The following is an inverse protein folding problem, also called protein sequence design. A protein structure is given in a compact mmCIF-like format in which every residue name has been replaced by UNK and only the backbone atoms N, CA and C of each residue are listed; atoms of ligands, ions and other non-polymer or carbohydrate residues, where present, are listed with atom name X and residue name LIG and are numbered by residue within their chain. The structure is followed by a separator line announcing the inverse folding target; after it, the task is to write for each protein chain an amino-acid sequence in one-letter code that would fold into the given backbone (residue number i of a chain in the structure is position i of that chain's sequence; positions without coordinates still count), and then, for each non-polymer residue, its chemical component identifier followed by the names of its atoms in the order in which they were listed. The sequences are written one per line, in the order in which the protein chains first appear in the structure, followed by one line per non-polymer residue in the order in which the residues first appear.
data_IF_618548212150
#
_entry.id   IF_618548212150
#
_cell.length_a   1.000
_cell.length_b   1.000
_cell.length_c   1.000
_cell.angle_alpha   90.00
_cell.angle_beta   90.00
_cell.angle_gamma   90.00
#
_symmetry.space_group_name_H-M   'P 1'
#
loop_
_entity.id
_entity.type
_entity.pdbx_description
1 polymer ?
#
# COMPACT_ATOMS: atom_id res chain seq x y z
N UNK A 1 -45.48 -26.81 -22.20
CA UNK A 1 -45.20 -25.84 -21.00
C UNK A 1 -43.77 -25.74 -20.18
N UNK A 2 -42.47 -25.11 -20.79
CA UNK A 2 -41.39 -25.45 -20.06
C UNK A 2 -40.88 -23.88 -19.80
N UNK A 3 -40.95 -24.09 -17.86
CA UNK A 3 -40.61 -23.20 -17.11
C UNK A 3 -39.05 -22.11 -17.83
N UNK A 4 -39.89 -20.87 -17.64
CA UNK A 4 -38.86 -19.78 -17.75
C UNK A 4 -38.13 -19.97 -16.06
N UNK A 5 -36.38 -20.90 -16.21
CA UNK A 5 -35.52 -20.55 -15.23
C UNK A 5 -35.07 -18.55 -15.32
N UNK A 6 -35.68 -18.07 -14.29
CA UNK A 6 -35.38 -16.63 -13.88
C UNK A 6 -33.89 -16.83 -13.71
N UNK A 7 -33.59 -16.35 -14.94
CA UNK A 7 -31.61 -15.60 -14.93
C UNK A 7 -31.72 -14.26 -14.05
N UNK A 8 -31.13 -15.44 -12.75
CA UNK A 8 -30.92 -14.10 -11.70
C UNK A 8 -30.38 -13.00 -12.24
N UNK A 9 -30.54 -11.83 -11.88
CA UNK A 9 -29.90 -10.52 -12.49
C UNK A 9 -28.64 -10.25 -11.81
N UNK A 10 -27.66 -10.30 -12.97
CA UNK A 10 -26.27 -10.54 -12.47
C UNK A 10 -25.25 -9.72 -14.29
N UNK A 11 -26.68 -10.23 -14.87
CA UNK A 11 -25.86 -10.26 -16.70
C UNK A 11 -25.35 -8.53 -17.19
N UNK A 12 -26.18 -8.05 -16.79
CA UNK A 12 -26.16 -6.33 -17.47
C UNK A 12 -25.64 -5.08 -16.59
N UNK A 13 -24.34 -5.25 -16.28
CA UNK A 13 -23.83 -4.23 -15.26
C UNK A 13 -22.67 -3.87 -15.70
N UNK A 14 -21.70 -4.75 -16.45
CA UNK A 14 -20.36 -4.11 -16.51
C UNK A 14 -20.14 -3.58 -18.16
N UNK A 15 -20.25 -2.27 -17.69
CA UNK A 15 -20.06 -1.24 -19.02
C UNK A 15 -18.50 -1.76 -18.39
N UNK A 16 -17.28 -1.71 -19.25
CA UNK A 16 -16.26 -1.21 -19.61
C UNK A 16 -15.28 -0.51 -18.24
N UNK A 17 -15.21 -0.90 -16.91
CA UNK A 17 -13.93 -0.15 -16.45
C UNK A 17 -13.04 -0.06 -16.49
N UNK A 18 -11.95 0.44 -17.26
CA UNK A 18 -10.65 0.16 -17.63
C UNK A 18 -9.81 0.17 -15.88
N UNK A 19 -9.22 -0.98 -15.84
CA UNK A 19 -8.87 -0.83 -14.10
C UNK A 19 -7.82 -0.43 -14.22
N UNK A 20 -7.36 0.82 -13.64
CA UNK A 20 -6.26 2.06 -13.38
C UNK A 20 -5.51 0.51 -12.61
N UNK A 21 -4.20 1.03 -12.71
CA UNK A 21 -3.27 0.22 -12.13
C UNK A 21 -3.16 0.22 -10.57
N UNK A 22 -2.86 -0.53 -9.54
CA UNK A 22 -3.58 -0.13 -8.03
C UNK A 22 -2.06 1.17 -7.87
N UNK A 23 -2.71 1.80 -7.20
CA UNK A 23 -1.55 3.03 -6.98
C UNK A 23 -0.55 2.47 -5.91
N UNK A 24 0.57 2.41 -6.43
CA UNK A 24 2.14 1.76 -5.50
C UNK A 24 2.73 2.75 -4.47
N UNK A 25 2.21 2.39 -3.44
CA UNK A 25 3.56 3.81 -2.22
C UNK A 25 4.52 3.96 -2.41
N UNK A 26 4.73 4.63 -2.78
CA UNK A 26 6.52 5.45 -3.00
C UNK A 26 7.41 4.82 -2.19
N UNK A 27 6.78 5.07 -0.82
CA UNK A 27 7.67 4.65 0.19
C UNK A 27 8.11 3.16 0.87
N UNK A 28 7.24 2.12 0.28
CA UNK A 28 7.41 0.79 0.94
C UNK A 28 8.63 0.27 -0.07
N UNK A 29 9.03 0.67 -1.32
CA UNK A 29 10.41 0.47 -2.18
C UNK A 29 11.53 0.61 -0.99
N UNK A 30 11.77 1.93 -0.75
CA UNK A 30 12.75 2.69 0.45
C UNK A 30 12.97 1.39 1.37
N UNK A 31 11.93 0.82 2.17
CA UNK A 31 12.25 0.20 3.43
C UNK A 31 12.31 -1.13 3.21
N UNK A 32 12.21 -1.82 1.53
CA UNK A 32 12.94 -2.85 0.86
C UNK A 32 14.36 -2.90 0.54
N UNK A 33 14.54 -1.45 0.03
CA UNK A 33 15.74 -1.45 -0.28
C UNK A 33 17.12 -1.32 1.10
N UNK A 34 16.01 -0.68 2.11
CA UNK A 34 17.00 -0.45 3.50
C UNK A 34 17.27 -1.77 4.20
N UNK A 35 16.48 -2.72 3.96
CA UNK A 35 16.55 -4.37 4.33
C UNK A 35 17.57 -5.32 3.42
N UNK A 36 17.47 -4.95 2.14
CA UNK A 36 18.35 -5.78 1.44
C UNK A 36 19.79 -5.31 1.04
N UNK A 37 19.73 -3.90 1.33
CA UNK A 37 21.12 -3.19 1.34
C UNK A 37 22.03 -3.60 2.85
N UNK A 38 21.39 -4.43 3.67
CA UNK A 38 22.21 -5.45 4.45
C UNK A 38 22.68 -6.46 4.24
N UNK A 39 24.15 -6.60 4.00
CA UNK A 39 25.12 -7.34 3.29
C UNK A 39 24.65 -9.02 4.09
N UNK A 40 23.57 -9.42 3.00
CA UNK A 40 23.41 -10.98 3.52
C UNK A 40 24.93 -12.18 3.57
N UNK A 41 25.33 -12.28 4.13
CA UNK A 41 26.34 -14.01 4.19
C UNK A 41 25.20 -14.87 4.21
N UNK A 42 25.43 -15.69 2.57
CA UNK A 42 24.93 -16.80 2.37
C UNK A 42 25.95 -17.73 3.70
N UNK A 43 25.04 -18.48 4.64
CA UNK A 43 25.61 -19.21 5.83
C UNK A 43 26.06 -18.66 6.69
N UNK A 44 25.55 -17.48 7.56
CA UNK A 44 26.17 -16.86 8.49
C UNK A 44 25.96 -17.50 10.03
N UNK A 45 24.62 -18.55 9.93
CA UNK A 45 24.49 -18.86 11.13
C UNK A 45 24.80 -19.99 11.37
N UNK A 46 24.54 -20.81 10.15
CA UNK A 46 24.93 -22.43 10.27
C UNK A 46 25.96 -22.63 8.82
N UNK A 47 27.27 -23.37 8.68
CA UNK A 47 27.60 -23.67 7.85
C UNK A 47 27.31 -24.64 6.43
N UNK A 48 27.91 -24.64 5.50
CA UNK A 48 27.60 -25.62 4.61
C UNK A 48 27.62 -27.12 5.80
N UNK A 49 26.92 -27.81 5.27
CA UNK A 49 26.61 -29.53 5.82
C UNK A 49 27.36 -30.08 5.55
N UNK A 50 28.27 -30.30 4.41
CA UNK A 50 29.59 -30.82 4.15
C UNK A 50 30.24 -30.16 3.16
N UNK A 51 31.58 -30.01 3.84
CA UNK A 51 32.27 -28.67 3.25
C UNK A 51 33.22 -29.88 2.13
N UNK A 52 33.36 -29.28 1.26
CA UNK A 52 33.84 -29.94 0.46
C UNK A 52 36.23 -29.87 1.00
N UNK A 53 37.02 -31.22 1.02
CA UNK A 53 37.96 -31.11 1.31
C UNK A 53 39.09 -30.20 -0.25
N UNK A 54 39.78 -29.29 0.01
CA UNK A 54 40.23 -28.52 -1.19
C UNK A 54 41.10 -29.82 -1.37
N UNK A 55 41.56 -30.29 -2.89
CA UNK A 55 42.11 -31.22 -3.57
C UNK A 55 43.52 -30.69 -3.23
N UNK A 56 44.68 -31.16 -2.72
CA UNK A 56 45.91 -31.33 -2.64
C UNK A 56 46.97 -30.34 -3.67
N UNK A 57 46.17 -30.41 -4.97
CA UNK A 57 46.81 -29.47 -5.86
C UNK A 57 46.89 -27.64 -5.83
N UNK A 58 45.98 -27.38 -5.23
CA UNK A 58 45.45 -26.43 -4.57
C UNK A 58 45.97 -25.78 -3.35
N UNK A 59 47.07 -25.91 -3.19
CA UNK A 59 47.70 -25.29 -1.89
C UNK A 59 47.54 -23.57 -2.21
N UNK A 60 47.74 -22.58 -0.94
CA UNK A 60 47.94 -21.74 -1.16
C UNK A 60 49.15 -21.02 -1.62
N UNK A 61 49.63 -20.06 -2.58
CA UNK A 61 50.71 -19.72 -3.53
C UNK A 61 50.82 -18.19 -2.42
N UNK A 62 52.42 -18.06 -2.37
CA UNK A 62 52.85 -17.01 -2.34
C UNK A 62 52.28 -15.65 -2.69
N UNK A 63 51.47 -14.57 -1.72
CA UNK A 63 50.56 -12.97 -2.24
C UNK A 63 49.32 -13.73 -2.49
N UNK A 64 49.13 -14.94 -2.68
CA UNK A 64 47.31 -15.32 -2.94
C UNK A 64 46.17 -14.53 -2.43
N UNK A 65 46.83 -13.90 -0.86
CA UNK A 65 45.41 -13.12 -0.34
C UNK A 65 46.02 -11.74 -0.51
N UNK A 66 47.18 -11.34 -0.61
CA UNK A 66 47.19 -10.10 0.01
C UNK A 66 46.28 -8.84 -1.34
N UNK A 67 45.31 -8.00 -0.59
CA UNK A 67 44.85 -7.28 -1.30
C UNK A 67 46.15 -6.21 -2.19
N UNK A 68 45.47 -5.88 -3.33
CA UNK A 68 46.16 -4.91 -4.22
C UNK A 68 45.25 -3.51 -4.26
N UNK A 69 45.69 -2.76 -3.83
CA UNK A 69 45.51 -1.47 -3.86
C UNK A 69 44.82 -0.83 -5.32
N UNK A 70 43.54 -0.73 -5.47
CA UNK A 70 43.56 -0.01 -7.06
C UNK A 70 44.48 1.26 -7.04
N UNK A 71 44.90 1.38 -8.14
CA UNK A 71 46.19 2.44 -8.83
C UNK A 71 44.92 4.22 -8.01
N UNK A 72 45.63 4.90 -7.56
CA UNK A 72 44.37 6.06 -7.18
C UNK A 72 44.41 6.91 -8.57
N UNK A 73 43.39 7.44 -8.37
CA UNK A 73 42.96 8.20 -9.52
C UNK A 73 43.11 9.46 -9.03
N UNK A 74 44.15 10.85 -9.68
CA UNK A 74 44.71 11.69 -9.42
C UNK A 74 43.25 13.06 -9.87
N UNK A 75 42.90 13.21 -8.40
CA UNK A 75 41.89 14.24 -9.23
C UNK A 75 42.35 15.57 -8.47
N UNK A 76 42.91 16.60 -9.11
CA UNK A 76 42.73 17.92 -9.29
C UNK A 76 41.44 18.69 -9.02
N UNK A 77 41.02 19.22 -8.09
CA UNK A 77 39.86 19.94 -8.16
C UNK A 77 40.07 20.97 -7.71
N UNK A 78 40.97 21.84 -7.75
CA UNK A 78 41.30 23.20 -7.73
C UNK A 78 42.17 23.82 -9.05
N UNK A 79 41.38 25.28 -9.46
CA UNK A 79 42.17 25.88 -10.23
C UNK A 79 43.39 26.43 -10.07
N UNK A 80 44.55 26.43 -10.78
CA UNK A 80 45.51 26.31 -10.99
C UNK A 80 45.47 27.75 -10.38
N UNK A 81 46.94 28.32 -9.51
CA UNK A 81 46.74 29.65 -8.79
C UNK A 81 47.62 30.86 -10.01
N UNK A 82 46.77 31.65 -10.30
CA UNK A 82 46.97 32.60 -11.10
C UNK A 82 48.80 32.99 -11.20
N UNK A 83 49.29 33.25 -12.40
CA UNK A 83 50.64 33.53 -12.60
C UNK A 83 51.08 34.94 -12.38
N UNK A 84 52.39 35.03 -11.67
CA UNK A 84 52.46 36.53 -11.51
C UNK A 84 52.79 37.22 -12.39
N UNK A 85 52.32 37.36 -13.85
CA UNK A 85 52.27 38.20 -14.68
C UNK A 85 51.33 38.71 -14.82
N UNK A 86 50.15 38.03 -14.69
CA UNK A 86 48.93 38.49 -14.34
C UNK A 86 48.31 39.80 -13.54
N UNK A 87 48.05 40.52 -14.34
CA UNK A 87 47.52 41.98 -13.89
C UNK A 87 46.29 41.95 -13.72
N UNK A 88 45.59 42.10 -12.52
CA UNK A 88 44.12 41.93 -12.45
C UNK A 88 43.54 43.94 -13.27
N UNK A 89 42.33 44.22 -14.02
CA UNK A 89 42.36 44.83 -14.67
C UNK A 89 41.71 45.86 -13.71
N UNK A 90 42.17 46.54 -13.13
CA UNK A 90 41.93 47.77 -11.71
C UNK A 90 41.88 48.97 -12.95
N UNK A 91 41.14 49.50 -14.03
CA UNK A 91 41.32 50.69 -13.94
C UNK A 91 39.98 51.28 -14.59
N UNK A 92 38.60 51.48 -14.05
CA UNK A 92 37.45 52.08 -14.36
C UNK A 92 37.66 53.52 -13.35
N UNK A 93 38.71 54.68 -13.84
CA UNK A 93 38.17 56.34 -13.00
C UNK A 93 37.33 57.26 -13.49
N UNK A 94 36.23 56.58 -13.04
CA UNK A 94 35.34 57.30 -13.05
C UNK A 94 35.30 59.24 -12.65
N UNK A 95 35.35 59.81 -13.49
CA UNK A 95 35.37 60.74 -13.17
C UNK A 95 33.96 61.45 -13.17
N UNK A 96 33.68 61.54 -11.57
CA UNK A 96 32.76 61.97 -11.33
C UNK A 96 32.63 62.94 -10.39
N UNK A 97 32.43 64.13 -10.70
CA UNK A 97 32.50 65.45 -9.56
C UNK A 97 31.27 65.17 -8.23
N UNK A 98 31.62 65.82 -7.56
CA UNK A 98 30.95 65.97 -6.23
C UNK A 98 30.84 67.14 -5.68
N UNK A 99 29.49 68.02 -6.40
CA UNK A 99 29.54 68.78 -6.57
C UNK A 99 28.09 69.11 -7.14
N UNK A 100 26.99 68.45 -6.80
CA UNK A 100 25.43 68.85 -6.70
C UNK A 100 24.76 68.47 -5.13
N UNK A 101 24.38 69.58 -4.57
CA UNK A 101 23.21 69.94 -3.61
C UNK A 101 22.02 69.03 -3.74
N UNK A 102 21.67 68.08 -3.33
CA UNK A 102 20.43 67.44 -3.86
C UNK A 102 19.44 68.22 -2.51
N UNK A 103 18.03 68.52 -3.02
CA UNK A 103 17.30 68.70 -2.00
C UNK A 103 16.77 67.82 -1.34
N UNK A 104 17.03 67.74 -0.16
CA UNK A 104 16.64 66.68 1.21
C UNK A 104 14.95 66.31 1.20
N UNK A 105 14.72 65.83 0.48
CA UNK A 105 13.23 65.20 1.00
C UNK A 105 13.30 64.60 2.07
N UNK A 106 12.22 64.46 2.92
CA UNK A 106 12.57 64.60 4.54
C UNK A 106 11.77 62.75 4.26
N UNK A 107 12.50 62.08 4.15
CA UNK A 107 11.96 60.64 4.40
C UNK A 107 12.22 60.38 5.70
N UNK A 108 10.96 59.97 6.50
CA UNK A 108 10.98 59.72 7.75
C UNK A 108 11.77 58.67 7.80
N UNK A 109 12.77 57.81 8.78
CA UNK A 109 13.84 56.73 8.94
C UNK A 109 12.98 55.77 9.40
N UNK A 110 12.49 54.31 9.06
CA UNK A 110 12.13 53.51 9.87
C UNK A 110 13.27 53.03 10.52
N UNK A 111 12.63 52.44 11.57
CA UNK A 111 13.12 52.56 12.98
C UNK A 111 14.13 51.14 12.56
N UNK A 112 15.49 51.05 12.36
CA UNK A 112 16.71 50.15 12.08
C UNK A 112 17.42 50.62 13.19
N UNK A 113 17.54 49.34 14.07
CA UNK A 113 18.76 49.32 14.95
C UNK A 113 20.46 49.85 14.66
N UNK A 114 20.95 50.51 15.27
CA UNK A 114 22.08 51.34 15.03
C UNK A 114 23.10 50.08 15.77
N UNK A 115 23.69 49.49 14.42
CA UNK A 115 25.10 49.93 14.22
C UNK A 115 25.88 49.45 12.92
N UNK A 116 25.25 48.23 12.89
CA UNK A 116 25.73 47.27 11.11
C UNK A 116 24.97 46.32 10.86
N UNK A 117 24.46 47.07 9.52
CA UNK A 117 23.76 46.32 8.08
C UNK A 117 22.53 46.47 9.10
N UNK A 118 21.17 46.94 7.97
CA UNK A 118 19.99 47.49 8.10
C UNK A 118 19.20 45.92 8.19
N UNK A 119 19.59 45.18 9.18
CA UNK A 119 18.29 44.11 9.03
C UNK A 119 16.76 44.49 9.50
N UNK A 120 16.08 43.82 8.81
CA UNK A 120 14.86 44.13 9.18
C UNK A 120 14.19 44.20 10.82
N UNK A 121 14.05 44.36 11.88
CA UNK A 121 13.94 44.01 13.46
C UNK A 121 12.89 43.19 13.15
N UNK A 122 12.27 42.90 12.17
CA UNK A 122 11.07 41.87 12.40
C UNK A 122 10.95 41.00 13.08
N UNK A 123 12.36 39.95 13.17
CA UNK A 123 12.56 39.02 13.47
C UNK A 123 13.49 38.80 14.73
N UNK A 124 13.67 39.47 14.92
CA UNK A 124 14.52 39.79 16.47
C UNK A 124 14.02 39.45 17.82
N UNK A 125 12.46 38.81 17.55
CA UNK A 125 11.63 38.62 18.98
C UNK A 125 11.45 40.19 19.91
N UNK A 126 11.91 41.01 19.26
CA UNK A 126 10.76 42.55 20.10
C UNK A 126 9.47 42.72 19.77
N UNK A 127 9.16 42.06 18.25
CA UNK A 127 7.78 42.59 17.98
C UNK A 127 7.12 41.36 18.51
N UNK A 128 6.19 41.40 18.89
CA UNK A 128 4.93 40.08 18.92
C UNK A 128 4.34 40.06 17.33
N UNK A 129 5.00 39.37 16.53
CA UNK A 129 4.55 39.43 15.32
C UNK A 129 2.97 38.11 15.36
N UNK A 130 3.38 37.59 16.07
CA UNK A 130 2.18 36.03 16.56
C UNK A 130 1.11 35.88 17.31
N UNK A 131 1.20 36.88 17.78
CA UNK A 131 0.14 37.22 19.02
C UNK A 131 -0.55 38.54 18.13
N UNK A 132 -0.31 39.24 16.98
CA UNK A 132 -1.22 40.45 16.26
C UNK A 132 -1.59 39.61 15.05
N UNK A 133 -1.56 38.24 14.78
CA UNK A 133 -2.50 37.42 14.28
C UNK A 133 -3.13 37.66 13.89
N UNK A 134 -4.26 37.92 12.71
CA UNK A 134 -6.02 38.12 12.31
C UNK A 134 -6.57 36.58 13.05
N UNK A 135 -5.75 35.73 13.22
CA UNK A 135 -6.30 34.14 13.06
C UNK A 135 -5.81 33.77 14.48
N UNK A 136 -4.98 34.50 15.26
CA UNK A 136 -4.59 34.35 16.61
C UNK A 136 -6.14 33.21 17.42
N UNK A 137 -6.09 32.22 18.17
CA UNK A 137 -7.06 31.62 18.51
C UNK A 137 -7.95 31.12 18.14
N UNK A 138 -7.76 31.31 16.87
CA UNK A 138 -9.25 30.48 15.83
C UNK A 138 -8.74 29.15 15.46
N UNK A 139 -9.49 28.02 14.88
CA UNK A 139 -8.77 26.91 14.31
C UNK A 139 -8.72 27.11 13.05
N UNK A 140 -7.56 26.72 12.47
CA UNK A 140 -7.15 26.83 11.31
C UNK A 140 -8.34 25.74 10.42
N UNK A 141 -8.41 26.66 8.79
CA UNK A 141 -9.32 26.52 7.95
C UNK A 141 -9.14 24.60 7.20
N UNK A 142 -7.57 24.03 7.20
CA UNK A 142 -7.45 22.64 6.95
C UNK A 142 -8.06 21.53 7.91
N UNK A 143 -7.81 22.10 9.31
CA UNK A 143 -8.04 21.20 10.33
C UNK A 143 -9.76 21.00 10.35
N UNK A 144 -10.33 21.94 9.76
CA UNK A 144 -12.25 21.70 10.07
C UNK A 144 -11.94 20.74 8.45
N UNK A 145 -11.87 21.02 7.55
CA UNK A 145 -11.71 19.94 6.28
C UNK A 145 -11.14 18.63 6.92
N UNK A 146 -10.41 18.45 7.92
CA UNK A 146 -9.67 16.75 7.53
C UNK A 146 -10.69 16.26 8.56
N UNK A 147 -11.27 17.20 9.65
CA UNK A 147 -12.26 16.78 11.05
C UNK A 147 -13.40 15.79 10.01
N UNK A 148 -13.87 16.89 8.99
CA UNK A 148 -14.71 16.56 8.04
C UNK A 148 -14.67 15.61 7.23
N UNK A 149 -13.73 15.54 6.20
CA UNK A 149 -13.42 14.11 5.65
C UNK A 149 -13.02 12.94 6.83
N UNK A 150 -12.18 13.31 7.72
CA UNK A 150 -12.68 11.96 8.77
C UNK A 150 -13.70 11.58 9.06
N UNK A 151 -14.84 12.61 9.48
CA UNK A 151 -16.07 12.02 9.69
C UNK A 151 -16.95 11.33 8.65
N UNK A 152 -17.14 11.80 7.14
CA UNK A 152 -17.15 11.55 6.01
C UNK A 152 -16.63 10.08 5.93
N UNK A 153 -15.60 9.56 6.00
CA UNK A 153 -14.69 8.68 5.71
C UNK A 153 -15.27 7.74 7.11
N UNK A 154 -15.45 7.88 8.07
CA UNK A 154 -16.02 7.19 9.07
C UNK A 154 -17.26 6.95 8.63
N UNK A 155 -19.05 7.54 8.62
CA UNK A 155 -19.76 7.24 7.58
C UNK A 155 -19.98 6.46 7.20
N UNK A 156 -19.08 6.96 5.92
CA UNK A 156 -18.98 5.79 4.58
C UNK A 156 -18.03 4.42 4.59
N UNK A 157 -17.81 3.88 5.88
CA UNK A 157 -17.26 2.58 6.37
C UNK A 157 -18.30 1.94 7.31
N UNK A 158 -18.86 3.05 8.12
CA UNK A 158 -20.29 2.11 8.85
C UNK A 158 -21.36 1.97 8.06
N UNK A 159 -21.29 2.71 6.79
CA UNK A 159 -22.51 2.46 6.21
C UNK A 159 -22.34 1.09 5.43
N UNK A 160 -20.92 1.31 4.81
CA UNK A 160 -20.35 -0.12 3.97
C UNK A 160 -20.61 -1.10 5.17
N UNK A 161 -20.36 -1.18 6.19
CA UNK A 161 -20.39 -2.37 7.37
C UNK A 161 -22.15 -2.87 7.61
N UNK A 162 -22.95 -2.14 7.59
CA UNK A 162 -24.17 -2.24 7.73
C UNK A 162 -25.02 -2.75 6.77
N UNK A 163 -24.60 -2.48 5.53
CA UNK A 163 -25.10 -2.92 3.97
C UNK A 163 -24.49 -4.49 3.90
N UNK A 164 -23.09 -4.81 4.14
CA UNK A 164 -22.36 -5.92 4.63
C UNK A 164 -23.16 -6.66 5.11
N UNK A 165 -23.75 -6.36 6.51
CA UNK A 165 -24.02 -7.22 7.48
C UNK A 165 -25.66 -7.27 7.18
N UNK A 166 -26.62 -6.40 6.33
CA UNK A 166 -27.76 -7.33 5.70
C UNK A 166 -27.32 -8.11 4.88
N UNK A 167 -26.92 -7.62 3.85
CA UNK A 167 -27.02 -8.72 2.60
C UNK A 167 -26.29 -10.00 3.44
N UNK A 168 -25.48 -10.23 4.16
CA UNK A 168 -24.97 -11.68 4.64
C UNK A 168 -26.56 -12.22 5.52
N UNK A 169 -27.47 -11.55 6.38
CA UNK A 169 -28.08 -12.19 6.62
C UNK A 169 -29.10 -12.57 5.79
N UNK A 170 -29.18 -11.62 4.78
CA UNK A 170 -30.11 -12.26 3.61
C UNK A 170 -29.67 -13.53 3.20
N UNK A 171 -28.30 -13.56 2.81
CA UNK A 171 -27.80 -14.69 2.32
C UNK A 171 -28.16 -16.00 3.11
N UNK A 172 -27.88 -15.69 4.13
CA UNK A 172 -28.32 -16.79 5.14
C UNK A 172 -29.52 -17.56 5.20
N UNK A 173 -30.08 -16.90 5.47
CA UNK A 173 -31.44 -16.78 5.56
C UNK A 173 -32.55 -17.78 4.13
N UNK A 174 -32.06 -16.83 2.71
CA UNK A 174 -32.05 -18.09 1.61
C UNK A 174 -31.66 -19.18 1.18
N UNK A 175 -30.38 -18.95 2.25
CA UNK A 175 -29.56 -20.85 1.92
C UNK A 175 -30.29 -21.39 2.80
N UNK A 176 -30.51 -21.25 4.38
CA UNK A 176 -30.96 -22.25 4.98
C UNK A 176 -32.44 -22.77 4.67
N UNK A 177 -33.41 -21.27 4.00
CA UNK A 177 -34.96 -21.51 3.33
C UNK A 177 -34.79 -22.97 2.21
N UNK A 178 -33.17 -22.61 1.31
CA UNK A 178 -33.41 -23.73 0.39
C UNK A 178 -32.46 -24.99 1.24
N UNK A 179 -31.86 -24.98 1.97
CA UNK A 179 -31.61 -26.24 2.42
C UNK A 179 -32.52 -27.05 3.15
N UNK A 180 -33.59 -26.27 3.83
CA UNK A 180 -34.78 -26.56 4.16
C UNK A 180 -35.89 -27.42 3.20
N UNK A 181 -35.86 -27.03 2.14
CA UNK A 181 -36.77 -27.11 0.53
C UNK A 181 -36.46 -28.86 0.45
N UNK A 182 -34.96 -29.08 0.18
CA UNK A 182 -34.64 -30.18 0.01
C UNK A 182 -35.50 -31.11 0.26
N UNK A 183 -35.40 -32.27 -1.14
CA UNK A 183 -36.39 -33.37 -0.97
C UNK A 183 -35.51 -34.52 -0.64
N UNK A 184 -34.17 -34.60 -0.05
CA UNK A 184 -33.56 -35.81 0.72
C UNK A 184 -34.43 -36.54 1.38
N UNK A 185 -35.13 -36.21 2.38
CA UNK A 185 -35.81 -36.89 3.18
C UNK A 185 -37.23 -37.40 2.66
N UNK A 186 -37.49 -36.94 1.81
CA UNK A 186 -39.13 -37.83 0.54
C UNK A 186 -38.52 -38.60 -0.11
N UNK A 187 -37.50 -38.58 -0.76
CA UNK A 187 -36.47 -40.18 -1.15
C UNK A 187 -36.21 -40.90 -0.18
N UNK A 188 -36.04 -40.28 1.02
CA UNK A 188 -35.45 -41.55 1.99
C UNK A 188 -36.61 -42.19 2.78
N UNK A 189 -38.00 -41.57 2.37
CA UNK A 189 -39.11 -42.04 2.65
C UNK A 189 -39.76 -42.97 1.71
N UNK A 190 -39.12 -43.08 0.38
CA UNK A 190 -39.75 -43.92 -0.59
C UNK A 190 -39.46 -45.51 -0.55
N UNK A 191 -37.92 -45.60 -0.06
CA UNK A 191 -37.67 -46.86 -0.49
C UNK A 191 -38.46 -48.15 0.55
N UNK A 192 -38.81 -49.32 -0.67
CA UNK A 192 -39.81 -50.01 0.34
C UNK A 192 -38.90 -50.89 1.68
N UNK A 193 -39.91 -51.31 2.63
CA UNK A 193 -39.49 -51.83 4.21
C UNK A 193 -38.36 -53.43 3.80
N UNK A 194 -39.12 -53.68 2.74
CA UNK A 194 -37.46 -55.11 2.53
C UNK A 194 -36.63 -54.38 1.17
N UNK A 195 -35.10 -54.05 2.54
CA UNK A 195 -33.87 -53.84 1.54
C UNK A 195 -33.38 -55.31 1.30
N UNK A 196 -33.27 -55.99 1.08
CA UNK A 196 -32.26 -57.53 0.75
C UNK A 196 -31.13 -57.88 -0.56
N UNK A 197 -31.59 -56.33 -1.35
CA UNK A 197 -30.84 -56.48 -2.10
C UNK A 197 -29.67 -55.71 -2.08
N UNK A 198 -28.04 -55.97 -2.10
CA UNK A 198 -27.10 -54.94 -1.66
C UNK A 198 -26.75 -53.60 -2.33
N UNK A 199 -27.69 -53.68 -3.32
CA UNK A 199 -27.81 -51.88 -4.33
C UNK A 199 -28.65 -51.32 -3.38
N UNK A 200 -30.28 -51.79 -2.44
CA UNK A 200 -30.87 -51.01 -1.99
C UNK A 200 -30.40 -50.93 -0.79
N UNK A 201 -29.30 -51.35 -0.42
CA UNK A 201 -28.89 -51.23 1.00
C UNK A 201 -27.40 -49.94 1.13
N UNK A 202 -27.04 -50.01 -0.37
CA UNK A 202 -26.07 -49.17 -0.64
C UNK A 202 -26.49 -47.67 -0.96
N UNK A 203 -27.90 -47.59 -1.76
CA UNK A 203 -28.34 -46.89 -2.05
C UNK A 203 -29.23 -45.80 -0.50
N UNK A 204 -29.84 -47.09 0.52
CA UNK A 204 -30.04 -46.27 1.88
C UNK A 204 -29.03 -45.78 2.66
N UNK A 205 -27.83 -46.64 3.14
CA UNK A 205 -26.39 -45.61 3.25
C UNK A 205 -26.05 -44.38 2.64
N UNK A 206 -26.46 -44.10 1.46
CA UNK A 206 -25.97 -43.21 0.39
C UNK A 206 -27.14 -41.93 0.93
N UNK A 207 -28.45 -41.83 1.43
CA UNK A 207 -29.24 -41.29 1.57
C UNK A 207 -29.30 -40.75 2.95
N UNK A 208 -28.79 -41.73 4.10
CA UNK A 208 -28.49 -41.48 5.05
C UNK A 208 -27.63 -40.74 5.62
N UNK A 209 -26.42 -40.78 4.83
CA UNK A 209 -25.18 -40.12 4.59
C UNK A 209 -25.72 -38.57 4.07
N UNK A 210 -26.57 -38.67 3.04
CA UNK A 210 -26.75 -36.83 2.41
C UNK A 210 -27.84 -36.39 3.63
N UNK A 211 -28.50 -37.04 4.45
CA UNK A 211 -29.37 -36.69 5.51
C UNK A 211 -28.83 -36.12 6.80
N UNK A 212 -27.64 -36.68 6.88
CA UNK A 212 -27.27 -36.32 8.24
C UNK A 212 -25.66 -34.96 7.96
N UNK A 213 -25.42 -35.07 6.73
CA UNK A 213 -25.17 -34.09 5.89
C UNK A 213 -25.81 -32.65 6.12
N UNK A 214 -26.93 -33.26 5.75
CA UNK A 214 -27.94 -31.70 5.33
C UNK A 214 -28.35 -30.98 6.84
N UNK A 215 -28.45 -32.11 7.80
CA UNK A 215 -28.48 -31.89 9.18
C UNK A 215 -27.40 -30.59 9.81
N UNK A 216 -26.34 -31.51 9.88
CA UNK A 216 -25.19 -30.58 9.85
C UNK A 216 -24.86 -29.52 9.42
N UNK A 217 -25.52 -29.23 8.26
CA UNK A 217 -25.16 -27.81 7.50
C UNK A 217 -26.08 -27.08 8.09
N UNK A 218 -27.36 -27.55 8.47
CA UNK A 218 -28.24 -26.40 8.85
C UNK A 218 -28.58 -26.05 10.44
N UNK A 219 -27.70 -27.14 11.14
CA UNK A 219 -26.96 -27.03 12.69
C UNK A 219 -26.06 -25.97 12.83
N UNK A 220 -25.27 -26.16 11.71
CA UNK A 220 -24.13 -24.85 11.71
C UNK A 220 -24.42 -23.93 11.04
N UNK A 221 -25.40 -23.64 10.21
CA UNK A 221 -26.03 -21.74 9.55
C UNK A 221 -26.93 -21.38 10.82
N UNK A 222 -27.58 -22.47 11.60
CA UNK A 222 -28.87 -21.92 12.44
C UNK A 222 -28.08 -21.32 14.04
N UNK A 223 -26.71 -22.40 14.40
CA UNK A 223 -25.74 -21.77 15.33
C UNK A 223 -24.83 -20.66 14.97
N UNK A 224 -24.43 -20.68 14.00
CA UNK A 224 -23.74 -19.39 13.86
C UNK A 224 -24.63 -18.28 12.75
N UNK A 225 -25.05 -17.33 13.23
CA UNK A 225 -26.26 -16.23 12.56
C UNK A 225 -24.93 -15.08 12.15
N UNK A 226 -23.63 -15.24 12.00
CA UNK A 226 -22.58 -14.78 11.48
C UNK A 226 -21.41 -15.31 10.87
N UNK A 227 -21.99 -15.72 9.28
CA UNK A 227 -20.50 -16.21 8.94
C UNK A 227 -19.79 -15.28 8.16
N UNK A 228 -18.51 -15.57 8.29
CA UNK A 228 -16.89 -15.28 7.80
C UNK A 228 -16.98 -15.78 6.75
N UNK A 229 -16.93 -15.42 5.72
CA UNK A 229 -16.34 -16.26 3.94
C UNK A 229 -14.98 -15.15 4.06
N UNK A 230 -13.77 -15.90 3.88
CA UNK A 230 -12.55 -15.85 3.70
C UNK A 230 -12.62 -14.97 1.93
N UNK A 231 -11.75 -13.52 1.68
CA UNK A 231 -11.51 -13.26 0.44
C UNK A 231 -11.08 -14.88 -0.80
N UNK A 232 -10.18 -15.76 0.25
CA UNK A 232 -9.44 -16.30 -0.39
C UNK A 232 -10.33 -17.58 -1.40
N UNK A 233 -11.29 -18.13 -1.01
CA UNK A 233 -12.40 -18.79 -2.03
C UNK A 233 -12.70 -18.40 -2.89
N UNK A 234 -12.99 -17.15 -2.89
CA UNK A 234 -14.10 -15.74 -3.56
C UNK A 234 -13.14 -16.12 -5.38
N UNK A 235 -11.72 -16.44 -4.74
CA UNK A 235 -11.02 -16.19 -6.06
C UNK A 235 -11.14 -17.30 -7.16
N UNK A 236 -11.42 -18.59 -6.61
CA UNK A 236 -11.41 -20.07 -7.52
C UNK A 236 -12.41 -20.66 -8.19
N UNK A 237 -13.44 -19.03 -8.58
CA UNK A 237 -14.36 -19.02 -9.41
C UNK A 237 -14.33 -18.12 -10.39
N UNK A 238 -13.07 -17.76 -11.03
CA UNK A 238 -12.54 -17.41 -12.18
C UNK A 238 -12.61 -18.67 -13.30
N UNK A 239 -13.84 -18.45 -14.59
CA UNK A 239 -13.31 -19.20 -15.36
C UNK A 239 -12.09 -19.52 -16.07
N UNK A 240 -11.06 -19.87 -16.06
CA UNK A 240 -9.91 -20.13 -16.53
C UNK A 240 -10.51 -19.96 -18.10
N UNK A 241 -10.21 -18.88 -18.74
CA UNK A 241 -9.89 -18.71 -20.04
C UNK A 241 -9.19 -18.83 -21.16
N UNK A 242 -9.43 -20.84 -20.98
CA UNK A 242 -8.36 -21.17 -22.21
C UNK A 242 -8.36 -20.43 -23.58
N UNK A 243 -7.16 -19.17 -23.58
CA UNK A 243 -7.03 -19.15 -24.50
C UNK A 243 -6.12 -19.89 -25.83
N UNK A 244 -7.00 -20.91 -26.45
CA UNK A 244 -5.98 -21.87 -27.58
C UNK A 244 -5.98 -21.10 -28.66
N UNK A 245 -4.50 -20.54 -28.83
CA UNK A 245 -3.51 -20.38 -30.03
C UNK A 245 -3.97 -20.86 -30.99
N UNK A 246 -4.52 -20.20 -32.26
CA UNK A 246 -4.62 -20.90 -33.55
C UNK A 246 -3.17 -19.80 -33.91
N UNK A 247 -2.36 -20.25 -34.51
CA UNK A 247 -1.28 -20.18 -35.51
C UNK A 247 -0.45 -21.10 -36.16
#
# INVERSE_FOLDING_TARGET
RRSSASSCCLGEMYKSFTKQSPYTAKHSLAAIIEQESKQKYAMETMGPPKVELPSPDKFLKKHSKQFKPPAEPEHFHKPPAPLRTDKPQIRIQSKKVFSQKTDLVKVTPKPSLIETKKQLLENSGLIPKYIRKKDYGKVPAYLKRRTEAEQKAREEREEYERVVKKLKFLCVFFFLKMLKKKKVHNKYQIPAYLINTGTKKKEKIFLEEKMTQLEKDISVLEKFKTVYISPASSLDLLPASDTSSEN
#
